data_IF_305831404933
#
_entry.id   IF_305831404933
#
_cell.length_a   1.000
_cell.length_b   1.000
_cell.length_c   1.000
_cell.angle_alpha   90.00
_cell.angle_beta   90.00
_cell.angle_gamma   90.00
#
_symmetry.space_group_name_H-M   'P 1'
#
loop_
_entity.id
_entity.type
_entity.pdbx_description
1 polymer ?
#
# COMPACT_ATOMS: atom_id res chain seq x y z
N UNK A 1 41.96 20.18 11.10
CA UNK A 1 39.95 19.84 11.22
C UNK A 1 39.61 20.15 12.59
N UNK A 2 38.92 20.56 12.29
CA UNK A 2 38.40 21.45 13.31
C UNK A 2 37.66 20.82 13.77
N UNK A 3 36.51 20.92 15.43
CA UNK A 3 35.78 20.14 16.20
C UNK A 3 34.26 20.44 14.96
N UNK A 4 34.61 21.95 15.06
CA UNK A 4 33.13 22.74 14.26
C UNK A 4 32.89 22.12 13.03
N UNK A 5 33.87 21.51 12.29
CA UNK A 5 34.26 20.62 11.00
C UNK A 5 33.40 19.57 11.08
N UNK A 6 34.06 18.67 12.22
CA UNK A 6 33.73 17.11 12.50
C UNK A 6 32.15 17.14 12.41
N UNK A 7 31.88 18.07 13.20
CA UNK A 7 30.10 18.54 13.98
C UNK A 7 29.41 18.70 12.66
N UNK A 8 30.13 19.30 11.82
CA UNK A 8 28.91 19.73 10.54
C UNK A 8 28.79 18.41 9.51
N UNK A 9 29.95 18.03 9.28
CA UNK A 9 30.00 16.25 8.56
C UNK A 9 29.02 15.00 9.23
N UNK A 10 29.32 15.34 10.64
CA UNK A 10 28.03 14.33 11.21
C UNK A 10 26.72 14.53 11.41
N UNK A 11 26.33 16.05 11.11
CA UNK A 11 24.97 16.60 10.98
C UNK A 11 24.61 16.47 9.94
N UNK A 12 25.29 16.38 8.78
CA UNK A 12 24.97 16.20 7.23
C UNK A 12 25.27 14.35 6.87
N UNK A 13 24.14 13.74 8.15
CA UNK A 13 23.28 12.84 7.70
C UNK A 13 22.25 13.01 6.62
N UNK A 14 22.55 12.20 5.30
CA UNK A 14 21.64 12.61 4.33
C UNK A 14 20.25 13.12 4.62
N UNK A 15 19.35 14.16 4.39
CA UNK A 15 18.15 14.46 4.94
C UNK A 15 17.56 12.60 4.26
N UNK A 16 16.66 12.17 5.30
CA UNK A 16 15.86 10.92 5.19
C UNK A 16 15.12 11.55 3.96
N UNK A 17 15.37 10.75 2.65
CA UNK A 17 14.91 11.57 1.46
C UNK A 17 13.08 10.61 1.51
N UNK A 18 12.59 11.41 1.66
CA UNK A 18 10.97 11.17 1.19
C UNK A 18 10.83 10.46 0.24
N UNK A 19 11.11 9.34 0.09
CA UNK A 19 10.87 8.51 -1.17
C UNK A 19 9.07 8.50 -1.61
N UNK A 20 8.59 8.80 -2.76
CA UNK A 20 7.69 8.54 -3.07
C UNK A 20 6.80 7.54 -3.01
N UNK A 21 5.44 6.85 -2.47
CA UNK A 21 5.20 5.11 -2.43
C UNK A 21 4.47 5.13 -3.34
N UNK A 22 4.31 4.09 -4.62
CA UNK A 22 3.48 3.34 -5.00
C UNK A 22 2.82 2.39 -4.21
N UNK A 23 1.14 2.17 -3.99
CA UNK A 23 0.56 1.37 -3.66
C UNK A 23 -0.14 0.37 -5.07
N UNK A 24 0.37 -0.62 -5.35
CA UNK A 24 -0.55 -1.82 -6.00
C UNK A 24 -1.28 -2.45 -5.92
N UNK A 25 -2.01 -2.38 -6.56
CA UNK A 25 -3.75 -3.06 -6.26
C UNK A 25 -3.73 -3.94 -7.78
N UNK A 26 -3.61 -5.19 -7.51
CA UNK A 26 -3.83 -6.25 -8.32
C UNK A 26 -5.36 -6.59 -9.34
N UNK A 27 -5.51 -6.51 -10.52
CA UNK A 27 -6.21 -6.86 -11.21
C UNK A 27 -7.41 -8.14 -11.00
N UNK A 28 -8.14 -8.24 -12.52
CA UNK A 28 -8.93 -9.27 -12.95
C UNK A 28 -10.30 -8.88 -12.63
N UNK A 29 -11.26 -9.90 -12.31
CA UNK A 29 -12.30 -9.60 -12.07
C UNK A 29 -12.77 -9.25 -10.75
N UNK A 30 -12.43 -9.18 -9.87
CA UNK A 30 -12.53 -9.31 -8.51
C UNK A 30 -12.46 -10.69 -7.64
N UNK A 31 -12.35 -12.05 -8.65
CA UNK A 31 -12.98 -13.30 -8.23
C UNK A 31 -11.58 -13.50 -7.71
N UNK A 32 -10.48 -13.80 -8.60
CA UNK A 32 -9.14 -14.39 -8.33
C UNK A 32 -7.95 -13.01 -8.54
N UNK A 33 -6.62 -13.10 -7.84
CA UNK A 33 -5.46 -12.80 -7.43
C UNK A 33 -5.21 -12.72 -6.04
N UNK A 34 -3.55 -12.12 -6.28
CA UNK A 34 -2.75 -11.74 -5.01
C UNK A 34 -2.09 -10.82 -5.66
N UNK A 35 -1.33 -10.39 -4.69
CA UNK A 35 -0.31 -9.18 -4.62
C UNK A 35 1.36 -10.37 -4.92
N UNK A 36 1.53 -11.12 -4.36
CA UNK A 36 2.82 -11.90 -4.42
C UNK A 36 3.32 -12.17 -5.74
N UNK A 37 2.25 -11.92 -6.69
CA UNK A 37 2.74 -12.44 -8.17
C UNK A 37 3.39 -11.23 -8.70
N UNK A 38 3.34 -9.94 -8.42
CA UNK A 38 3.85 -8.65 -8.78
C UNK A 38 5.08 -8.45 -7.97
N UNK A 39 6.21 -9.08 -8.27
CA UNK A 39 7.50 -8.69 -7.79
C UNK A 39 7.96 -6.90 -8.16
N UNK A 40 7.94 -6.16 -7.19
CA UNK A 40 8.40 -4.85 -7.15
C UNK A 40 9.52 -4.81 -7.18
N UNK A 41 11.06 -5.35 -7.00
CA UNK A 41 12.15 -5.29 -6.87
C UNK A 41 13.29 -4.09 -7.71
N UNK A 42 12.50 -4.87 -9.27
CA UNK A 42 13.22 -3.75 -10.33
C UNK A 42 12.92 -2.60 -10.22
N UNK A 43 11.55 -2.16 -9.97
CA UNK A 43 10.53 -0.81 -9.80
C UNK A 43 11.14 -0.20 -8.91
N UNK A 44 11.32 -0.94 -7.51
CA UNK A 44 11.90 -0.11 -6.19
C UNK A 44 13.44 0.19 -6.67
N UNK A 45 14.48 -1.18 -7.02
CA UNK A 45 15.62 -0.37 -7.44
C UNK A 45 16.26 0.80 -8.26
N UNK A 46 15.11 0.98 -9.41
CA UNK A 46 15.49 1.68 -10.06
C UNK A 46 14.70 2.79 -9.87
N UNK A 47 13.57 3.09 -9.94
CA UNK A 47 12.75 4.46 -9.71
C UNK A 47 12.80 5.22 -8.32
N UNK A 48 13.91 4.41 -7.57
CA UNK A 48 14.16 5.38 -6.53
C UNK A 48 12.50 5.83 -5.66
N UNK A 49 11.97 4.76 -4.99
CA UNK A 49 10.45 4.58 -5.16
C UNK A 49 9.90 3.18 -3.99
N UNK A 50 9.20 3.82 -3.19
CA UNK A 50 8.95 2.66 -2.45
C UNK A 50 7.85 1.72 -3.16
N UNK A 51 7.70 0.47 -3.18
CA UNK A 51 6.53 -0.03 -3.70
C UNK A 51 5.44 -0.83 -3.07
N UNK A 52 4.39 -0.89 -2.83
CA UNK A 52 3.58 -1.43 -1.86
C UNK A 52 2.63 -2.59 -2.67
N UNK A 53 3.18 -3.73 -2.93
CA UNK A 53 1.96 -4.83 -3.66
C UNK A 53 0.87 -5.67 -1.98
N UNK A 54 -0.63 -5.13 -2.39
CA UNK A 54 -1.50 -5.70 -1.43
C UNK A 54 -2.59 -6.42 -1.91
N UNK A 55 -2.84 -7.16 -0.77
CA UNK A 55 -3.65 -8.01 -0.97
C UNK A 55 -5.34 -7.59 -0.64
N UNK A 56 -6.43 -7.92 -0.93
CA UNK A 56 -7.74 -7.50 -0.85
C UNK A 56 -8.96 -8.45 -0.72
N UNK A 57 -9.87 -8.52 -0.08
CA UNK A 57 -10.93 -9.80 -0.15
C UNK A 57 -11.63 -9.62 -1.62
N UNK A 58 -11.79 -10.77 -2.23
CA UNK A 58 -12.15 -11.45 -3.95
C UNK A 58 -13.44 -12.28 -3.43
N UNK A 59 -13.86 -12.12 -4.60
CA UNK A 59 -15.89 -12.57 -4.58
C UNK A 59 -16.74 -12.60 -3.85
N UNK A 60 -17.36 -13.40 -3.55
CA UNK A 60 -17.98 -13.35 -2.36
C UNK A 60 -17.51 -12.57 -0.86
N UNK A 61 -16.80 -12.98 -0.23
CA UNK A 61 -16.08 -12.32 0.72
C UNK A 61 -15.43 -11.13 0.74
N UNK A 62 -15.51 -10.70 -0.59
CA UNK A 62 -15.57 -9.12 -0.70
C UNK A 62 -16.56 -8.23 -1.55
N UNK A 63 -17.30 -8.68 -1.99
CA UNK A 63 -18.54 -7.83 -2.88
C UNK A 63 -19.76 -8.85 -2.44
N UNK A 64 -20.43 -9.41 -1.80
CA UNK A 64 -21.44 -9.67 -1.11
C UNK A 64 -22.10 -8.86 -0.31
N UNK A 65 -23.16 -8.26 -1.17
CA UNK A 65 -24.49 -7.36 -0.25
C UNK A 65 -25.30 -8.24 0.08
N UNK A 66 -25.09 -8.27 1.97
CA UNK A 66 -25.77 -9.15 3.00
C UNK A 66 -27.28 -8.58 2.90
N UNK A 67 -27.48 -7.35 2.57
CA UNK A 67 -28.33 -6.29 3.15
C UNK A 67 -29.88 -6.75 1.90
N UNK A 68 -30.76 -8.18 2.91
CA UNK A 68 -31.86 -9.08 2.22
C UNK A 68 -33.26 -8.05 1.93
N UNK A 69 -33.78 -6.97 3.43
CA UNK A 69 -34.74 -6.32 3.36
C UNK A 69 -34.43 -5.19 3.94
N UNK A 70 -33.61 -4.67 3.93
CA UNK A 70 -33.25 -2.56 4.02
C UNK A 70 -33.17 -2.46 5.45
N UNK A 71 -33.64 -3.41 6.25
CA UNK A 71 -33.44 -3.35 7.72
C UNK A 71 -32.33 -3.76 8.49
N UNK A 72 -31.78 -4.55 7.78
CA UNK A 72 -30.28 -5.12 8.10
C UNK A 72 -29.22 -4.50 7.26
N UNK A 73 -28.11 -3.87 7.94
CA UNK A 73 -27.37 -2.75 7.39
C UNK A 73 -26.03 -3.45 7.43
N UNK A 74 -25.78 -4.34 6.64
CA UNK A 74 -24.05 -4.83 6.61
C UNK A 74 -23.45 -3.86 5.83
N UNK A 75 -22.42 -3.47 6.04
CA UNK A 75 -21.39 -3.01 5.06
C UNK A 75 -21.31 -3.79 3.71
N UNK A 76 -21.19 -3.32 2.77
CA UNK A 76 -20.82 -4.09 1.50
C UNK A 76 -19.36 -4.02 0.29
N UNK A 77 -18.67 -4.17 -0.27
CA UNK A 77 -17.70 -3.14 -0.59
C UNK A 77 -16.59 -3.55 0.00
N UNK A 78 -16.70 -5.09 0.81
CA UNK A 78 -15.37 -5.21 2.12
C UNK A 78 -14.27 -4.94 0.76
N UNK A 79 -14.51 -5.52 0.05
CA UNK A 79 -12.57 -5.60 -0.75
C UNK A 79 -11.82 -4.16 -0.93
N UNK A 80 -13.11 -3.19 -1.21
CA UNK A 80 -12.94 -1.64 -1.10
C UNK A 80 -12.48 -1.05 0.13
N UNK A 81 -13.85 -1.56 1.11
CA UNK A 81 -12.71 -1.16 2.25
C UNK A 81 -11.18 -1.53 2.67
N UNK A 82 -11.05 -2.83 2.34
CA UNK A 82 -9.83 -3.20 2.65
C UNK A 82 -8.28 -2.27 1.92
N UNK A 83 -8.55 -1.99 0.48
CA UNK A 83 -8.07 -1.25 -0.44
C UNK A 83 -7.96 0.11 0.90
N UNK A 84 -8.84 0.81 0.92
CA UNK A 84 -8.87 2.08 1.77
C UNK A 84 -8.28 1.61 3.25
N UNK A 85 -8.68 0.90 3.95
CA UNK A 85 -7.87 0.54 4.66
C UNK A 85 -6.06 -0.09 4.91
N UNK A 86 -5.82 -0.69 3.57
CA UNK A 86 -4.22 -0.26 2.98
C UNK A 86 -3.78 0.87 2.90
N UNK A 87 -4.41 2.10 2.01
CA UNK A 87 -4.18 3.23 2.18
C UNK A 87 -3.80 3.99 3.53
N UNK A 88 -4.90 3.67 4.42
CA UNK A 88 -4.56 4.16 5.90
C UNK A 88 -3.29 3.53 6.55
N UNK A 89 -2.94 2.59 6.53
CA UNK A 89 -1.68 1.52 6.90
C UNK A 89 -0.67 2.32 6.11
N UNK A 90 -0.41 2.87 5.13
CA UNK A 90 0.46 3.22 4.17
C UNK A 90 0.62 4.59 4.49
N UNK A 91 0.02 5.66 5.41
CA UNK A 91 0.39 6.69 5.85
C UNK A 91 0.37 6.77 7.40
#
# INVERSE_FOLDING_TARGET
>A
MGKEQWLREMATTKPDVELPVMVFVHGDDYSYGAGHPYDPSMLASQGNIIVVTMNYRLGILGFLNANSDGYFKSPANFALLDQIAALHWVQ
#
